data_IF_210646104667
#
_entry.id   IF_210646104667
#
_cell.length_a   1.000
_cell.length_b   1.000
_cell.length_c   1.000
_cell.angle_alpha   90.00
_cell.angle_beta   90.00
_cell.angle_gamma   90.00
#
_symmetry.space_group_name_H-M   'P 1'
#
loop_
_entity.id
_entity.type
_entity.pdbx_description
1 polymer ?
#
# COMPACT_ATOMS: atom_id res chain seq x y z
N UNK A 1 -25.08 -12.58 13.27
CA UNK A 1 -24.15 -11.95 13.98
C UNK A 1 -22.50 -12.40 13.09
N UNK A 2 -22.07 -11.90 12.42
CA UNK A 2 -20.56 -12.04 11.75
C UNK A 2 -19.60 -11.46 13.14
N UNK A 3 -19.05 -12.81 13.17
CA UNK A 3 -17.60 -12.75 14.65
C UNK A 3 -16.77 -12.01 13.54
N UNK A 4 -16.21 -11.39 13.98
CA UNK A 4 -14.53 -10.72 13.69
C UNK A 4 -13.86 -12.43 14.01
N UNK A 5 -13.13 -12.09 12.79
CA UNK A 5 -12.08 -13.55 12.67
C UNK A 5 -10.78 -13.57 13.15
N UNK A 6 -10.98 -13.85 14.72
CA UNK A 6 -9.97 -13.98 15.11
C UNK A 6 -9.42 -14.96 14.54
N UNK A 7 -7.56 -15.39 14.10
CA UNK A 7 -6.66 -16.15 14.09
C UNK A 7 -7.43 -17.74 14.59
N UNK A 8 -7.17 -17.12 16.09
CA UNK A 8 -8.07 -17.76 17.11
C UNK A 8 -8.65 -19.16 16.71
N UNK A 9 -10.10 -18.72 15.58
CA UNK A 9 -11.26 -19.90 15.67
C UNK A 9 -10.44 -20.80 14.48
N UNK A 10 -9.86 -20.62 13.90
CA UNK A 10 -8.99 -21.40 12.96
C UNK A 10 -8.38 -22.76 13.00
N UNK A 11 -8.47 -24.57 12.66
CA UNK A 11 -8.51 -25.24 12.81
C UNK A 11 -6.43 -25.12 12.09
N UNK A 12 -5.77 -26.41 12.62
CA UNK A 12 -4.64 -26.63 12.07
C UNK A 12 -4.69 -27.12 10.68
N UNK A 13 -4.64 -27.10 9.51
CA UNK A 13 -4.54 -27.58 8.40
C UNK A 13 -5.87 -27.46 7.63
N UNK A 14 -6.68 -26.41 8.00
CA UNK A 14 -7.93 -25.67 7.30
C UNK A 14 -7.21 -24.71 5.71
N UNK A 15 -7.89 -25.05 5.12
CA UNK A 15 -7.88 -23.82 3.78
C UNK A 15 -8.19 -22.48 4.19
N UNK A 16 -7.87 -21.68 4.35
CA UNK A 16 -8.04 -20.53 4.31
C UNK A 16 -8.48 -19.76 3.29
N UNK A 17 -6.72 -19.86 1.86
CA UNK A 17 -7.71 -19.01 0.91
C UNK A 17 -8.25 -19.73 -0.20
N UNK A 18 -9.39 -19.22 -0.38
CA UNK A 18 -9.97 -20.10 -2.04
C UNK A 18 -9.24 -19.67 -3.43
N UNK A 19 -8.92 -19.25 -3.46
CA UNK A 19 -7.79 -18.27 -3.93
C UNK A 19 -6.67 -18.19 -3.95
N UNK A 20 -5.37 -18.67 -4.89
CA UNK A 20 -3.89 -17.98 -4.93
C UNK A 20 -3.80 -17.23 -5.91
N UNK A 21 -2.83 -16.43 -6.15
CA UNK A 21 -2.90 -15.79 -7.41
C UNK A 21 -1.13 -15.54 -7.74
N UNK A 22 -0.69 -15.27 -8.20
CA UNK A 22 0.68 -14.90 -8.40
C UNK A 22 0.52 -13.08 -9.23
N UNK A 23 1.43 -12.26 -9.04
CA UNK A 23 1.01 -10.84 -9.91
C UNK A 23 3.00 -10.28 -9.66
N UNK A 24 3.46 -9.61 -10.86
CA UNK A 24 4.58 -9.48 -10.34
C UNK A 24 4.42 -7.86 -10.78
N UNK A 25 3.56 -6.87 -10.69
CA UNK A 25 2.79 -5.81 -10.12
C UNK A 25 3.30 -5.14 -9.19
N UNK A 26 3.83 -4.58 -8.45
CA UNK A 26 3.57 -3.50 -7.58
C UNK A 26 2.36 -3.01 -7.50
N UNK A 27 1.59 -2.09 -8.06
CA UNK A 27 0.48 -1.77 -8.90
C UNK A 27 -0.98 -2.76 -8.82
N UNK A 28 -0.56 -3.70 -9.38
CA UNK A 28 -1.23 -5.12 -9.19
C UNK A 28 -1.47 -5.31 -7.87
N UNK A 29 -0.54 -5.53 -7.28
CA UNK A 29 -0.80 -5.83 -5.89
C UNK A 29 -1.24 -4.64 -4.91
N UNK A 30 -0.94 -3.60 -5.22
CA UNK A 30 -1.32 -2.38 -4.63
C UNK A 30 -3.08 -2.87 -4.35
N UNK A 31 -3.63 -2.75 -5.92
CA UNK A 31 -5.07 -2.62 -6.56
C UNK A 31 -5.67 -3.50 -5.83
N UNK A 32 -5.40 -5.07 -5.63
CA UNK A 32 -5.17 -5.84 -4.95
C UNK A 32 -5.69 -5.66 -3.74
N UNK A 33 -5.46 -5.38 -2.86
CA UNK A 33 -4.99 -5.15 -1.25
C UNK A 33 -6.02 -3.98 -1.03
N UNK A 34 -6.20 -2.87 -2.12
CA UNK A 34 -6.54 -1.88 -1.97
C UNK A 34 -8.90 -2.18 -2.26
N UNK A 35 -8.69 -3.96 -2.80
CA UNK A 35 -10.03 -4.13 -3.03
C UNK A 35 -10.58 -4.36 -1.99
N UNK A 36 -9.41 -4.70 -0.58
CA UNK A 36 -10.17 -5.96 0.21
C UNK A 36 -10.63 -7.28 0.41
N UNK A 37 -10.13 -7.82 -1.00
CA UNK A 37 -10.44 -8.97 -1.16
C UNK A 37 -9.32 -9.78 -1.44
N UNK A 38 -7.92 -9.22 -1.46
CA UNK A 38 -6.88 -10.07 -0.74
C UNK A 38 -6.21 -9.85 0.45
N UNK A 39 -5.22 -10.61 0.63
CA UNK A 39 -4.44 -10.59 1.60
C UNK A 39 -2.72 -10.68 1.01
N UNK A 40 -2.18 -9.93 1.57
CA UNK A 40 -0.66 -10.46 0.32
C UNK A 40 -0.18 -11.54 1.39
N UNK A 41 0.54 -12.41 0.54
CA UNK A 41 0.70 -13.58 1.51
C UNK A 41 2.57 -13.66 1.38
N UNK A 42 2.95 -12.75 0.90
CA UNK A 42 4.47 -12.87 0.87
C UNK A 42 4.85 -12.53 -1.07
N UNK A 43 6.09 -12.92 -0.46
CA UNK A 43 7.10 -13.18 -2.25
C UNK A 43 7.91 -13.81 -2.62
N UNK A 44 7.80 -14.35 -4.00
CA UNK A 44 8.64 -15.30 -4.42
C UNK A 44 9.78 -14.82 -5.60
N UNK A 45 11.02 -15.31 -5.67
CA UNK A 45 12.10 -14.65 -6.94
C UNK A 45 12.31 -16.18 -7.04
N UNK A 46 12.27 -15.57 -8.74
CA UNK A 46 13.05 -16.74 -9.23
C UNK A 46 14.55 -16.51 -9.39
N UNK A 47 15.28 -17.63 -9.77
CA UNK A 47 16.57 -17.77 -10.39
C UNK A 47 17.48 -16.41 -10.95
N UNK A 48 16.56 -15.94 -12.06
CA UNK A 48 16.91 -14.80 -12.52
C UNK A 48 16.51 -13.22 -11.35
N UNK A 49 16.02 -13.52 -10.35
CA UNK A 49 16.22 -12.24 -9.41
C UNK A 49 15.11 -11.81 -9.77
N UNK A 50 13.73 -12.24 -10.80
CA UNK A 50 12.65 -11.41 -10.75
C UNK A 50 11.33 -11.72 -9.37
N UNK A 51 10.76 -10.77 -8.90
CA UNK A 51 9.85 -11.00 -7.77
C UNK A 51 8.61 -11.33 -8.18
N UNK A 52 7.91 -11.91 -7.20
CA UNK A 52 6.38 -12.40 -7.77
C UNK A 52 5.82 -12.04 -6.11
N UNK A 53 5.04 -11.74 -6.31
CA UNK A 53 3.99 -11.27 -5.04
C UNK A 53 3.12 -12.29 -5.28
N UNK A 54 3.07 -12.58 -3.72
CA UNK A 54 2.02 -14.06 -3.98
C UNK A 54 0.52 -13.42 -2.80
N UNK A 55 -0.84 -13.40 -3.27
CA UNK A 55 -2.29 -13.26 -3.08
C UNK A 55 -2.79 -14.06 -2.97
N UNK A 56 -3.74 -14.27 -1.42
CA UNK A 56 -4.94 -15.06 -1.31
C UNK A 56 -5.92 -14.36 -1.30
N UNK A 57 -6.98 -14.82 -1.69
CA UNK A 57 -8.43 -14.43 -1.64
C UNK A 57 -9.18 -15.37 -0.57
N UNK A 58 -9.77 -15.10 0.59
CA UNK A 58 -10.60 -15.62 1.38
C UNK A 58 -11.73 -16.05 0.53
N UNK A 59 -12.16 -17.88 1.21
CA UNK A 59 -13.61 -17.96 0.29
C UNK A 59 -15.00 -16.99 0.69
N UNK A 60 -14.85 -16.50 1.98
CA UNK A 60 -15.93 -15.13 2.34
C UNK A 60 -15.22 -14.16 2.42
N UNK A 61 -15.76 -13.50 1.14
CA UNK A 61 -15.46 -11.76 0.72
C UNK A 61 -15.82 -10.75 2.18
N UNK A 62 -14.96 -10.42 2.60
CA UNK A 62 -15.25 -9.26 3.56
C UNK A 62 -15.85 -8.45 3.20
N UNK A 63 -17.52 -8.08 3.64
CA UNK A 63 -18.59 -7.10 3.08
C UNK A 63 -18.35 -5.82 3.89
N UNK A 64 -17.11 -4.62 3.81
CA UNK A 64 -17.47 -3.57 4.68
C UNK A 64 -17.17 -2.24 3.76
N UNK A 65 -17.94 -1.80 4.61
CA UNK A 65 -18.23 -0.27 3.81
C UNK A 65 -17.04 0.86 3.55
N UNK A 66 -17.57 1.44 2.66
CA UNK A 66 -17.02 3.04 2.06
C UNK A 66 -16.19 3.76 3.16
N UNK A 67 -15.20 4.14 3.70
CA UNK A 67 -14.92 4.73 4.76
C UNK A 67 -14.54 6.28 3.69
N UNK A 68 -15.13 7.15 4.24
CA UNK A 68 -14.52 8.17 3.60
C UNK A 68 -13.13 8.89 4.26
N UNK A 69 -12.67 9.41 3.67
CA UNK A 69 -11.26 10.34 4.15
C UNK A 69 -11.75 11.48 5.06
N UNK A 70 -10.86 11.81 6.20
CA UNK A 70 -10.93 13.15 6.71
C UNK A 70 -9.42 13.50 6.10
N UNK A 71 -9.54 14.67 5.51
CA UNK A 71 -8.03 15.86 5.21
C UNK A 71 -7.50 15.87 6.16
N UNK A 72 -6.21 16.01 6.98
CA UNK A 72 -6.06 16.80 8.17
C UNK A 72 -5.18 17.97 7.00
N UNK A 73 -5.47 19.39 7.77
CA UNK A 73 -5.15 20.39 7.14
C UNK A 73 -3.80 20.83 7.34
N UNK A 74 -2.98 20.97 6.91
CA UNK A 74 -2.12 22.31 6.98
C UNK A 74 -2.46 23.52 7.36
N UNK A 75 -1.79 24.83 7.30
CA UNK A 75 -2.49 26.07 7.72
C UNK A 75 -2.82 26.25 5.92
N UNK A 76 -4.10 26.88 6.28
CA UNK A 76 -4.68 27.52 5.30
C UNK A 76 -3.51 28.28 3.91
N UNK A 77 -3.04 29.11 4.81
CA UNK A 77 -1.54 29.59 3.80
C UNK A 77 -1.13 28.94 2.95
N UNK A 78 -0.63 27.76 2.85
CA UNK A 78 0.20 26.93 1.98
C UNK A 78 -0.33 25.46 1.74
N UNK A 79 -1.65 25.87 0.91
CA UNK A 79 -2.50 24.76 0.31
C UNK A 79 -1.39 25.01 -0.95
N UNK A 80 -0.60 24.18 -1.37
CA UNK A 80 0.65 24.51 -2.61
C UNK A 80 0.02 23.41 -3.65
N UNK A 81 0.37 24.16 -4.60
CA UNK A 81 0.41 23.51 -6.08
C UNK A 81 1.28 22.61 -6.31
N UNK A 82 2.59 22.17 -5.41
CA UNK A 82 3.46 20.88 -5.28
C UNK A 82 3.44 20.31 -3.96
N UNK A 83 3.05 19.24 -4.21
CA UNK A 83 2.55 18.08 -2.71
C UNK A 83 3.23 16.45 -3.41
N UNK A 84 3.68 16.05 -2.13
CA UNK A 84 3.74 14.69 -2.34
C UNK A 84 2.52 13.68 -0.99
N UNK A 85 1.87 13.03 -1.45
CA UNK A 85 1.16 11.65 -1.07
C UNK A 85 1.71 10.41 -0.88
N UNK A 86 1.78 10.43 0.11
CA UNK A 86 2.06 8.27 0.54
C UNK A 86 0.57 7.82 0.96
N UNK A 87 0.31 6.41 0.22
CA UNK A 87 -0.60 6.21 1.05
C UNK A 87 -0.18 4.62 1.15
N UNK A 88 -1.16 3.81 2.07
CA UNK A 88 -1.15 2.44 2.38
C UNK A 88 -2.31 2.16 1.89
N UNK A 89 -2.98 0.70 1.53
CA UNK A 89 -3.58 0.30 0.90
C UNK A 89 -5.13 0.49 1.90
N UNK A 90 -6.32 0.76 1.84
CA UNK A 90 -7.36 1.64 2.46
C UNK A 90 -7.86 0.46 3.57
N UNK A 91 -7.40 -0.55 3.65
CA UNK A 91 -7.82 -1.68 4.78
C UNK A 91 -7.11 -1.00 6.03
N UNK A 92 -6.28 -0.53 5.96
CA UNK A 92 -4.77 0.36 7.06
C UNK A 92 -5.55 2.06 6.92
N UNK A 93 -6.41 2.37 8.21
CA UNK A 93 -6.62 3.54 8.35
C UNK A 93 -5.36 4.39 8.88
N UNK A 94 -4.85 4.86 7.92
CA UNK A 94 -4.53 6.02 8.25
C UNK A 94 -4.68 6.99 7.25
N UNK A 95 -5.15 8.17 7.17
CA UNK A 95 -5.47 9.21 5.99
C UNK A 95 -3.98 9.03 5.55
N UNK A 96 -3.66 9.56 4.21
CA UNK A 96 -3.06 9.63 3.07
C UNK A 96 -2.00 10.65 4.11
N UNK A 97 -0.41 10.21 3.50
CA UNK A 97 0.38 11.58 4.40
C UNK A 97 1.07 12.28 3.48
N UNK A 98 0.64 13.58 3.33
CA UNK A 98 1.08 14.64 2.63
C UNK A 98 1.75 15.06 3.03
N UNK A 99 2.99 15.95 1.91
CA UNK A 99 4.34 16.92 2.23
C UNK A 99 4.16 17.71 1.21
N UNK A 100 4.18 19.30 1.57
CA UNK A 100 3.50 20.38 0.81
C UNK A 100 4.26 21.39 0.46
N UNK A 101 5.13 21.60 -0.46
CA UNK A 101 6.51 22.13 -1.02
C UNK A 101 6.21 24.15 -1.71
N UNK A 102 7.07 24.87 -1.61
CA UNK A 102 6.70 25.75 -1.83
C UNK A 102 6.84 25.43 -4.10
N UNK A 103 8.14 24.86 -4.24
CA UNK A 103 8.46 24.69 -5.56
C UNK A 103 8.29 23.27 -6.05
N UNK A 104 7.79 23.08 -7.48
CA UNK A 104 8.23 21.78 -8.09
C UNK A 104 9.58 20.80 -7.71
N UNK A 105 10.70 21.31 -7.58
CA UNK A 105 11.74 21.04 -7.34
C UNK A 105 12.13 20.43 -5.80
N UNK A 106 11.57 21.17 -4.78
CA UNK A 106 11.64 20.67 -3.76
C UNK A 106 10.61 19.13 -3.59
N UNK A 107 9.82 18.97 -4.13
CA UNK A 107 8.83 18.33 -3.91
C UNK A 107 9.07 16.86 -4.66
N UNK A 108 9.56 17.38 -5.76
CA UNK A 108 10.51 16.42 -6.46
C UNK A 108 11.75 15.55 -5.70
N UNK A 109 12.18 16.14 -5.06
CA UNK A 109 13.60 16.02 -4.09
C UNK A 109 12.82 15.04 -2.91
N UNK A 110 11.58 15.55 -2.53
CA UNK A 110 10.77 15.02 -1.47
C UNK A 110 10.34 13.66 -1.72
N UNK A 111 9.87 13.60 -2.90
CA UNK A 111 8.97 12.37 -3.44
C UNK A 111 10.75 11.62 -4.06
N UNK A 112 11.61 11.65 -4.13
CA UNK A 112 12.86 10.90 -4.47
C UNK A 112 12.92 10.02 -3.05
N UNK A 113 13.37 10.79 -2.09
CA UNK A 113 13.67 10.90 -0.73
C UNK A 113 12.96 10.24 -0.23
N UNK A 114 11.45 9.71 -0.24
CA UNK A 114 10.61 8.96 0.42
C UNK A 114 10.67 7.94 -0.41
N UNK A 115 10.75 7.86 -1.78
CA UNK A 115 11.21 5.87 -2.28
C UNK A 115 12.01 5.50 -1.56
N UNK A 116 13.28 6.43 -1.19
CA UNK A 116 14.11 5.39 -0.57
C UNK A 116 14.12 4.98 1.00
N UNK A 117 13.75 6.35 1.98
CA UNK A 117 12.90 5.75 3.27
C UNK A 117 11.86 4.83 3.41
N UNK A 118 10.97 4.57 2.56
CA UNK A 118 9.61 3.94 2.68
C UNK A 118 10.31 2.37 2.37
N UNK A 119 11.72 2.31 1.35
CA UNK A 119 12.43 0.43 1.60
C UNK A 119 13.08 0.32 2.76
N UNK A 120 13.78 1.20 3.41
CA UNK A 120 14.21 1.21 4.50
C UNK A 120 14.14 1.02 5.78
N UNK A 121 12.77 0.96 5.71
CA UNK A 121 12.20 1.07 7.19
C UNK A 121 11.09 -0.48 7.77
N UNK A 122 11.17 -1.02 8.93
CA UNK A 122 11.05 -2.25 9.81
C UNK A 122 9.88 -2.93 9.07
N UNK A 123 10.38 -4.22 9.21
CA UNK A 123 9.03 -4.84 8.47
C UNK A 123 8.28 -5.01 7.53
N UNK A 124 7.29 -5.39 6.80
CA UNK A 124 6.92 -5.80 5.37
C UNK A 124 6.21 -4.15 4.60
N UNK A 125 6.11 -3.57 3.87
CA UNK A 125 5.47 -2.32 3.90
C UNK A 125 4.51 -2.66 2.12
N UNK A 126 3.63 -1.66 1.86
CA UNK A 126 2.99 -1.24 0.54
C UNK A 126 2.51 0.09 0.18
N UNK A 127 3.38 0.64 -0.32
CA UNK A 127 2.92 2.22 -0.08
C UNK A 127 2.96 2.86 -1.84
N UNK A 128 2.04 3.83 -2.08
CA UNK A 128 1.70 4.70 -3.15
C UNK A 128 1.78 5.82 -2.81
N UNK A 129 3.18 5.97 -3.68
CA UNK A 129 3.76 7.72 -4.06
C UNK A 129 3.25 8.66 -4.86
N UNK A 130 2.57 9.50 -4.34
CA UNK A 130 2.19 10.38 -5.86
C UNK A 130 3.07 11.58 -5.79
N UNK A 131 3.41 12.58 -6.50
CA UNK A 131 4.06 13.62 -6.85
C UNK A 131 2.86 14.85 -7.69
N UNK A 132 2.45 15.79 -7.22
CA UNK A 132 1.89 16.65 -7.97
C UNK A 132 2.82 17.90 -8.00
N UNK A 133 2.64 18.75 -8.74
CA UNK A 133 2.85 20.12 -9.06
C UNK A 133 1.75 20.70 -9.72
N UNK A 134 1.85 21.87 -9.30
CA UNK A 134 0.55 23.36 -9.91
C UNK A 134 -0.31 21.95 -9.92
N UNK A 135 -1.14 21.33 -8.94
CA UNK A 135 -2.09 20.59 -8.63
C UNK A 135 -2.40 19.69 -9.48
N UNK A 136 -1.50 19.24 -10.06
CA UNK A 136 -1.47 17.81 -11.40
C UNK A 136 -0.38 16.99 -11.02
N UNK A 137 -1.09 15.53 -10.91
CA UNK A 137 -0.69 14.44 -11.00
C UNK A 137 0.30 14.35 -12.14
N UNK A 138 2.12 14.32 -10.98
CA UNK A 138 3.46 14.55 -12.40
C UNK A 138 4.06 13.04 -12.39
N UNK A 139 3.51 12.45 -11.45
CA UNK A 139 4.90 10.65 -11.29
C UNK A 139 3.71 9.72 -10.18
N UNK A 140 3.34 8.86 -10.35
CA UNK A 140 3.11 7.78 -9.17
C UNK A 140 4.08 6.79 -9.46
N UNK A 141 3.87 6.27 -7.82
CA UNK A 141 5.04 4.98 -7.56
C UNK A 141 4.65 4.35 -6.65
N UNK A 142 5.17 2.81 -6.95
CA UNK A 142 4.61 1.94 -5.55
C UNK A 142 5.95 1.55 -5.29
N UNK A 143 5.89 1.40 -4.10
CA UNK A 143 7.18 0.76 -2.80
C UNK A 143 6.77 -0.18 -2.30
N UNK A 144 7.14 -1.48 -2.21
CA UNK A 144 6.91 -2.79 -2.33
C UNK A 144 8.30 -3.25 -1.12
N UNK A 145 8.11 -2.78 -0.05
CA UNK A 145 8.81 -3.01 1.27
C UNK A 145 8.93 -4.96 1.61
N UNK A 146 9.61 -5.67 1.35
CA UNK A 146 8.94 -7.19 1.69
C UNK A 146 10.19 -7.65 2.41
N UNK A 147 9.89 -7.99 3.96
CA UNK A 147 10.92 -8.45 4.70
C UNK A 147 11.21 -9.80 3.85
N UNK A 148 12.91 -10.36 3.76
CA UNK A 148 13.15 -11.32 3.90
C UNK A 148 12.02 -12.56 4.49
N UNK A 149 12.27 -13.58 3.84
CA UNK A 149 10.98 -14.78 4.28
C UNK A 149 12.28 -15.40 5.23
N UNK A 150 12.35 -15.51 6.44
CA UNK A 150 13.36 -15.91 7.02
C UNK A 150 12.86 -17.32 7.38
N UNK A 151 14.10 -18.34 6.51
CA UNK A 151 13.64 -19.78 6.43
C UNK A 151 14.15 -20.55 8.04
#
# INVERSE_FOLDING_TARGET
MPSERSYEDKRPGQQLYGVIEFCASPKVLYAKIESGHYDWLGVRQDKRGRVTYVVGRPRLARLEGLGGGIAKHGPPSMTGQHHVEVRIPHRLRPPPSESWWLTSEEARADFERKKVTLMQGDGSGLYRLRLYSDGRLVDEHFVVRTLPNVL
#
